data_IF_675533875184
#
_entry.id   IF_675533875184
#
_cell.length_a   1.000
_cell.length_b   1.000
_cell.length_c   1.000
_cell.angle_alpha   90.00
_cell.angle_beta   90.00
_cell.angle_gamma   90.00
#
_symmetry.space_group_name_H-M   'P 1'
#
loop_
_entity.id
_entity.type
_entity.pdbx_description
1 polymer ?
#
# COMPACT_ATOMS: atom_id res chain seq x y z
N UNK A 1 13.30 -24.96 34.50
CA UNK A 1 14.48 -26.76 34.68
C UNK A 1 14.18 -26.84 33.17
N UNK A 2 13.22 -26.63 31.94
CA UNK A 2 13.47 -27.36 30.68
C UNK A 2 14.41 -26.82 29.84
N UNK A 3 15.28 -25.35 30.02
CA UNK A 3 16.43 -24.42 29.54
C UNK A 3 17.73 -25.37 29.86
N UNK A 4 17.69 -25.63 30.97
CA UNK A 4 19.14 -26.40 31.26
C UNK A 4 19.76 -27.61 30.23
N UNK A 5 18.66 -28.48 30.00
CA UNK A 5 18.37 -29.55 28.82
C UNK A 5 18.96 -28.93 27.49
N UNK A 6 18.59 -27.92 27.32
CA UNK A 6 18.88 -27.34 26.28
C UNK A 6 20.72 -26.99 25.97
N UNK A 7 20.96 -26.58 26.59
CA UNK A 7 22.37 -25.43 27.37
C UNK A 7 23.50 -27.17 27.36
N UNK A 8 23.14 -28.18 28.31
CA UNK A 8 23.78 -29.12 27.87
C UNK A 8 23.83 -30.10 27.08
N UNK A 9 22.73 -29.79 25.90
CA UNK A 9 22.73 -30.64 24.54
C UNK A 9 23.26 -29.18 23.66
N UNK A 10 23.86 -28.21 23.94
CA UNK A 10 24.52 -27.16 22.81
C UNK A 10 23.41 -26.64 21.64
N UNK A 11 22.23 -26.73 22.32
CA UNK A 11 21.29 -25.94 21.63
C UNK A 11 20.84 -24.84 22.26
N UNK A 12 20.16 -23.90 20.83
CA UNK A 12 20.11 -22.30 20.93
C UNK A 12 18.60 -22.83 21.50
N UNK A 13 17.93 -22.26 22.87
CA UNK A 13 16.30 -22.19 22.80
C UNK A 13 15.52 -20.94 22.78
N UNK A 14 14.39 -20.11 21.93
CA UNK A 14 14.16 -19.29 21.85
C UNK A 14 12.61 -19.44 23.03
N UNK A 15 12.43 -18.26 23.34
CA UNK A 15 11.10 -18.46 24.54
C UNK A 15 9.91 -17.26 23.76
N UNK A 16 9.15 -17.45 23.86
CA UNK A 16 7.56 -16.20 23.96
C UNK A 16 8.13 -15.71 22.02
N UNK A 17 8.37 -15.88 21.45
CA UNK A 17 7.99 -15.94 19.92
C UNK A 17 6.56 -15.38 19.67
N UNK A 18 6.58 -14.42 18.75
CA UNK A 18 5.60 -14.23 18.36
C UNK A 18 4.82 -15.14 17.03
N UNK A 19 3.42 -15.69 17.39
CA UNK A 19 2.81 -16.82 16.39
C UNK A 19 3.37 -16.52 14.58
N UNK A 20 2.71 -15.18 14.61
CA UNK A 20 3.24 -15.38 12.73
C UNK A 20 4.64 -15.22 12.27
N UNK A 21 5.95 -14.74 13.28
CA UNK A 21 6.87 -14.79 12.72
C UNK A 21 7.33 -16.63 13.11
N UNK A 22 6.77 -17.47 14.18
CA UNK A 22 6.73 -18.54 13.87
C UNK A 22 6.30 -19.30 12.86
N UNK A 23 4.99 -18.40 12.28
CA UNK A 23 4.87 -19.47 10.70
C UNK A 23 5.93 -18.82 9.47
N UNK A 24 6.54 -18.05 9.80
CA UNK A 24 7.30 -17.19 8.67
C UNK A 24 8.59 -18.07 8.95
N UNK A 25 9.38 -18.55 9.54
CA UNK A 25 10.44 -19.14 10.23
C UNK A 25 10.02 -20.50 9.97
N UNK A 26 8.94 -21.56 10.12
CA UNK A 26 8.95 -22.57 9.22
C UNK A 26 8.88 -22.35 8.22
N UNK A 27 7.94 -21.72 7.30
CA UNK A 27 7.94 -21.53 6.17
C UNK A 27 9.02 -20.94 5.23
N UNK A 28 10.23 -20.46 5.93
CA UNK A 28 11.06 -20.15 5.60
C UNK A 28 12.10 -21.94 5.80
N UNK A 29 11.95 -21.95 6.51
CA UNK A 29 12.98 -23.59 6.77
C UNK A 29 12.48 -24.58 6.32
N UNK A 30 11.38 -24.70 5.84
CA UNK A 30 10.86 -26.01 5.63
C UNK A 30 10.11 -26.92 6.80
N UNK A 31 10.02 -26.42 7.88
CA UNK A 31 10.00 -26.70 9.34
C UNK A 31 8.18 -26.67 9.27
N UNK A 32 7.77 -27.65 10.07
CA UNK A 32 6.66 -28.00 10.28
C UNK A 32 6.05 -27.28 11.89
N UNK A 33 5.26 -26.28 12.08
CA UNK A 33 4.87 -25.62 13.61
C UNK A 33 4.22 -27.02 14.40
N UNK A 34 4.57 -27.46 15.05
CA UNK A 34 3.99 -28.50 16.08
C UNK A 34 3.08 -27.91 17.26
N UNK A 35 2.14 -28.30 17.68
CA UNK A 35 1.12 -27.66 18.65
C UNK A 35 1.22 -28.48 19.65
N UNK A 36 1.26 -29.65 19.52
CA UNK A 36 0.89 -30.66 20.48
C UNK A 36 1.90 -32.26 20.32
N UNK A 37 2.42 -32.37 21.01
CA UNK A 37 3.45 -33.59 20.60
C UNK A 37 2.69 -35.19 20.83
N UNK A 38 1.53 -35.16 20.85
CA UNK A 38 0.53 -36.47 21.16
C UNK A 38 0.68 -36.55 19.89
N UNK A 39 0.68 -37.82 19.60
CA UNK A 39 -0.11 -38.07 18.13
C UNK A 39 -1.65 -38.82 18.36
N UNK A 40 -2.76 -39.32 17.30
CA UNK A 40 -3.69 -38.95 17.26
C UNK A 40 -4.19 -40.81 18.28
N UNK A 41 -3.05 -41.45 18.54
CA UNK A 41 -3.38 -42.74 19.56
C UNK A 41 -2.95 -41.77 20.87
N UNK A 42 -2.77 -40.81 20.99
CA UNK A 42 -2.45 -40.52 22.29
C UNK A 42 -0.74 -40.99 23.29
N UNK A 43 0.19 -40.93 22.25
CA UNK A 43 1.81 -41.62 22.68
C UNK A 43 2.24 -40.35 21.42
N UNK A 44 3.16 -39.69 22.77
CA UNK A 44 4.17 -38.85 22.36
C UNK A 44 5.36 -39.11 21.86
N UNK A 45 5.14 -38.62 19.89
CA UNK A 45 6.16 -39.09 19.31
C UNK A 45 6.42 -37.69 18.32
N UNK A 46 7.77 -38.08 18.05
CA UNK A 46 8.75 -36.45 17.47
C UNK A 46 8.83 -36.78 16.55
N UNK A 47 8.28 -36.34 14.81
CA UNK A 47 9.00 -37.06 13.88
C UNK A 47 10.21 -35.91 13.67
N UNK A 48 11.85 -36.33 12.89
CA UNK A 48 12.35 -35.72 12.55
C UNK A 48 12.06 -34.87 11.57
N UNK A 49 11.32 -35.23 10.75
CA UNK A 49 10.72 -34.59 9.36
C UNK A 49 10.04 -33.25 9.54
N UNK A 50 9.58 -32.93 11.14
CA UNK A 50 9.26 -31.33 11.11
C UNK A 50 10.24 -30.66 11.57
N UNK A 51 11.50 -31.10 11.19
CA UNK A 51 12.71 -29.43 11.69
C UNK A 51 13.10 -29.24 10.11
N UNK A 52 13.05 -27.78 10.62
CA UNK A 52 13.61 -26.98 9.13
C UNK A 52 15.12 -27.38 9.14
N UNK A 53 15.61 -26.52 7.70
CA UNK A 53 17.16 -26.24 7.59
C UNK A 53 17.37 -25.01 7.43
N UNK A 54 18.65 -24.18 7.81
CA UNK A 54 18.89 -22.95 7.80
C UNK A 54 20.39 -23.56 7.67
N UNK A 55 21.31 -22.56 7.00
CA UNK A 55 22.65 -23.04 6.93
C UNK A 55 23.73 -22.36 7.99
N UNK A 56 22.69 -21.27 8.73
CA UNK A 56 23.47 -20.57 10.06
C UNK A 56 22.14 -19.79 10.93
N UNK A 57 22.34 -19.96 11.85
CA UNK A 57 21.39 -19.14 13.15
C UNK A 57 22.69 -18.60 14.13
N UNK A 58 22.65 -17.55 13.94
CA UNK A 58 23.13 -16.21 14.75
C UNK A 58 22.74 -15.61 15.50
N UNK A 59 23.06 -14.99 16.66
CA UNK A 59 22.58 -14.07 17.93
C UNK A 59 23.76 -12.71 17.69
N UNK A 60 23.08 -12.21 17.31
CA UNK A 60 23.77 -10.68 16.91
C UNK A 60 23.16 -9.41 17.37
N UNK A 61 23.76 -9.19 18.37
CA UNK A 61 23.53 -7.76 18.92
C UNK A 61 23.19 -6.04 17.87
N UNK A 62 21.92 -5.96 17.70
CA UNK A 62 22.27 -4.91 17.20
C UNK A 62 21.53 -3.60 17.52
N UNK A 63 22.46 -2.71 18.20
CA UNK A 63 22.44 -1.36 18.90
C UNK A 63 22.18 -1.96 20.42
N UNK A 64 21.25 -2.02 21.05
CA UNK A 64 21.06 -2.55 22.07
C UNK A 64 20.11 -3.46 22.19
N UNK A 65 19.57 -4.10 21.17
CA UNK A 65 18.77 -5.15 21.56
C UNK A 65 19.50 -6.41 20.75
N UNK A 66 19.44 -7.76 21.77
CA UNK A 66 19.93 -8.86 20.79
C UNK A 66 19.16 -9.39 19.90
N UNK A 67 19.17 -10.00 18.80
CA UNK A 67 18.31 -10.53 17.62
C UNK A 67 18.94 -11.89 17.11
N UNK A 68 18.02 -12.63 16.81
CA UNK A 68 18.59 -13.85 16.11
C UNK A 68 18.23 -14.15 14.86
N UNK A 69 19.20 -13.89 14.15
CA UNK A 69 19.41 -14.00 12.71
C UNK A 69 19.41 -15.58 12.22
N UNK A 70 18.23 -16.09 11.21
CA UNK A 70 18.27 -16.89 11.05
C UNK A 70 19.02 -16.70 9.12
N UNK A 71 19.76 -17.12 8.93
CA UNK A 71 20.73 -17.03 7.38
C UNK A 71 20.48 -18.58 6.75
N UNK A 72 20.59 -18.07 5.38
CA UNK A 72 20.54 -19.55 4.74
C UNK A 72 19.36 -20.52 5.01
N UNK A 73 18.11 -20.26 4.20
CA UNK A 73 17.32 -21.19 4.30
C UNK A 73 17.20 -22.13 3.25
N UNK A 74 16.71 -23.11 3.02
CA UNK A 74 16.26 -24.27 2.12
C UNK A 74 15.48 -23.28 1.42
N UNK A 75 14.25 -22.68 1.85
CA UNK A 75 13.34 -22.30 0.79
C UNK A 75 13.85 -20.39 0.81
N UNK A 76 13.91 -19.65 -0.12
CA UNK A 76 14.67 -18.49 -0.26
C UNK A 76 13.64 -17.54 -0.33
N UNK A 77 12.53 -17.88 0.38
CA UNK A 77 10.75 -17.28 -0.24
C UNK A 77 10.50 -16.06 1.06
N UNK A 78 11.09 -15.43 2.13
CA UNK A 78 11.44 -15.50 2.99
C UNK A 78 12.43 -14.28 3.41
N UNK A 79 12.12 -12.88 3.26
CA UNK A 79 13.19 -12.01 3.71
C UNK A 79 12.35 -11.40 4.93
N UNK A 80 13.83 -10.72 5.68
CA UNK A 80 13.25 -9.59 6.80
C UNK A 80 14.45 -8.56 6.42
N UNK A 81 13.50 -7.09 6.69
CA UNK A 81 14.59 -6.21 6.63
C UNK A 81 14.21 -5.37 7.93
N UNK A 82 15.99 -5.22 8.23
CA UNK A 82 16.17 -4.62 9.76
C UNK A 82 16.34 -2.58 9.31
N UNK A 83 15.87 -1.62 9.66
CA UNK A 83 15.53 -0.85 9.53
C UNK A 83 16.85 -0.11 10.52
N UNK A 84 17.67 0.79 10.35
CA UNK A 84 17.86 1.62 11.37
C UNK A 84 18.39 3.15 11.17
N UNK A 85 17.71 3.83 11.91
CA UNK A 85 17.22 5.39 11.87
C UNK A 85 18.07 5.82 12.90
N UNK A 86 17.91 7.68 13.02
CA UNK A 86 18.76 7.73 14.32
C UNK A 86 17.83 8.45 15.42
N UNK A 87 16.32 7.71 15.30
CA UNK A 87 15.23 7.90 16.36
C UNK A 87 14.14 7.11 16.06
N UNK A 88 13.25 6.33 17.24
CA UNK A 88 12.40 6.15 17.07
C UNK A 88 11.27 6.19 16.40
N UNK A 89 11.10 8.06 16.31
CA UNK A 89 9.66 8.52 15.50
C UNK A 89 10.11 8.34 14.02
N UNK A 90 11.46 8.39 13.70
CA UNK A 90 12.27 8.52 12.33
C UNK A 90 11.72 6.59 11.46
N UNK A 91 12.06 5.64 12.56
CA UNK A 91 12.06 4.04 12.36
C UNK A 91 10.44 4.04 11.84
N UNK A 92 9.74 4.63 12.50
CA UNK A 92 8.00 4.20 12.85
C UNK A 92 7.72 5.06 11.51
N UNK A 93 8.29 6.23 10.98
CA UNK A 93 7.49 6.44 9.50
C UNK A 93 8.32 5.75 8.53
N UNK A 94 9.66 5.15 8.20
CA UNK A 94 10.44 4.67 6.96
C UNK A 94 9.49 2.99 7.68
N UNK A 95 9.35 2.29 8.50
CA UNK A 95 8.23 1.19 8.62
C UNK A 95 7.35 1.65 7.84
N UNK A 96 6.05 2.37 8.28
CA UNK A 96 5.24 2.86 7.24
C UNK A 96 5.48 3.08 5.98
N UNK A 97 6.46 3.95 5.50
CA UNK A 97 6.61 4.23 4.33
C UNK A 97 7.13 3.01 3.12
N UNK A 98 7.61 2.60 3.97
CA UNK A 98 8.36 0.80 3.74
C UNK A 98 6.80 0.03 3.30
N UNK A 99 6.18 0.08 3.71
CA UNK A 99 4.79 -1.30 4.11
C UNK A 99 4.18 -0.64 2.87
N UNK A 100 3.62 0.86 2.47
CA UNK A 100 2.92 1.36 1.56
C UNK A 100 3.81 0.86 0.69
N UNK A 101 5.19 1.33 0.35
CA UNK A 101 5.80 0.69 -0.91
C UNK A 101 5.80 -0.60 -1.47
N UNK A 102 6.42 -1.64 -0.54
CA UNK A 102 5.76 -2.65 -0.76
C UNK A 102 4.53 -3.69 -1.14
N UNK A 103 3.75 -2.69 -0.20
CA UNK A 103 2.02 -2.44 -0.90
C UNK A 103 1.85 -2.85 -2.16
N UNK A 104 2.14 -1.32 -2.59
CA UNK A 104 2.22 -1.14 -3.88
C UNK A 104 2.49 -1.70 -5.12
N UNK A 105 3.83 -2.30 -4.99
CA UNK A 105 4.73 -3.27 -5.51
C UNK A 105 3.79 -4.87 -5.73
N UNK A 106 3.20 -5.02 -4.59
CA UNK A 106 2.40 -6.22 -4.25
C UNK A 106 1.12 -5.86 -5.22
N UNK A 107 1.12 -5.29 -5.42
CA UNK A 107 -0.90 -4.76 -6.29
C UNK A 107 -0.18 -4.34 -7.83
N UNK A 108 0.88 -4.34 -7.83
CA UNK A 108 1.52 -3.88 -9.25
C UNK A 108 1.56 -5.51 -10.16
N UNK A 109 2.15 -6.24 -8.85
CA UNK A 109 2.49 -7.86 -9.76
C UNK A 109 1.38 -8.22 -9.57
N UNK A 110 0.39 -8.36 -8.64
CA UNK A 110 -1.12 -9.14 -8.83
C UNK A 110 -1.93 -8.52 -9.95
N UNK A 111 -1.95 -6.91 -10.07
CA UNK A 111 -2.62 -6.80 -11.63
C UNK A 111 -2.35 -6.55 -12.57
N UNK A 112 -0.70 -6.87 -12.97
CA UNK A 112 -0.29 -7.12 -14.61
C UNK A 112 -0.83 -5.45 -15.02
N UNK A 113 -0.83 -4.51 -14.56
CA UNK A 113 -1.14 -3.41 -15.22
C UNK A 113 -0.93 -1.81 -14.60
N UNK A 114 -0.64 -0.98 -15.31
CA UNK A 114 0.11 0.14 -14.69
C UNK A 114 -0.55 1.21 -15.46
N UNK A 115 -0.64 2.32 -15.11
CA UNK A 115 -1.16 3.51 -15.45
C UNK A 115 0.26 4.76 -15.43
N UNK A 116 0.28 6.10 -16.11
CA UNK A 116 1.20 7.28 -15.48
C UNK A 116 0.74 7.87 -14.30
N UNK A 117 1.70 7.98 -13.34
CA UNK A 117 1.27 9.02 -12.09
C UNK A 117 1.15 10.40 -12.70
N UNK A 118 1.33 10.72 -11.42
CA UNK A 118 1.82 12.61 -11.20
C UNK A 118 0.36 13.35 -11.67
N UNK A 119 -0.88 13.04 -11.44
CA UNK A 119 -2.29 13.79 -12.03
C UNK A 119 -2.46 13.37 -12.98
N UNK A 120 -1.59 12.67 -14.08
CA UNK A 120 -2.49 12.26 -15.60
C UNK A 120 -3.61 11.65 -15.76
N UNK A 121 -3.47 10.70 -14.85
CA UNK A 121 -5.04 10.00 -14.73
C UNK A 121 -6.38 10.56 -14.46
N UNK A 122 -6.15 11.74 -13.82
CA UNK A 122 -7.21 12.30 -13.09
C UNK A 122 -7.48 13.64 -14.43
N UNK A 123 -6.37 14.03 -14.88
CA UNK A 123 -6.53 15.05 -16.52
C UNK A 123 -6.98 14.13 -17.69
N UNK A 124 -6.73 13.16 -17.66
CA UNK A 124 -7.16 12.57 -18.87
C UNK A 124 -8.94 12.17 -18.55
N UNK A 125 -9.30 11.72 -17.35
CA UNK A 125 -10.66 11.77 -17.06
C UNK A 125 -11.14 12.83 -16.69
N UNK A 126 -10.68 14.22 -16.41
CA UNK A 126 -11.54 15.32 -16.11
C UNK A 126 -11.73 15.81 -17.80
N UNK A 127 -11.35 15.40 -18.65
CA UNK A 127 -11.40 16.18 -19.96
C UNK A 127 -12.14 15.14 -21.01
N UNK A 128 -12.12 13.69 -20.36
CA UNK A 128 -12.85 12.75 -21.08
C UNK A 128 -14.47 12.90 -20.69
N UNK A 129 -14.61 12.91 -19.52
CA UNK A 129 -15.98 13.34 -18.82
C UNK A 129 -16.54 14.84 -19.18
N UNK A 130 -15.48 15.63 -19.11
CA UNK A 130 -16.35 16.88 -19.86
C UNK A 130 -16.72 16.47 -21.30
N UNK A 131 -15.95 16.28 -22.29
CA UNK A 131 -16.53 16.06 -23.76
C UNK A 131 -18.03 14.28 -23.56
N UNK A 132 -18.03 13.92 -22.67
CA UNK A 132 -19.22 13.27 -22.45
C UNK A 132 -20.19 13.60 -21.95
N UNK A 133 -19.64 14.52 -21.08
CA UNK A 133 -21.07 15.78 -20.59
C UNK A 133 -21.70 16.40 -21.60
N UNK A 134 -21.13 16.94 -22.76
CA UNK A 134 -21.73 17.42 -23.99
C UNK A 134 -22.36 16.64 -24.76
N UNK A 135 -22.81 15.11 -24.56
CA UNK A 135 -23.19 13.89 -25.36
C UNK A 135 -24.80 14.31 -24.67
N UNK A 136 -25.08 14.34 -23.52
CA UNK A 136 -26.15 13.92 -22.44
C UNK A 136 -26.80 15.70 -22.13
N UNK A 137 -27.53 15.51 -22.11
CA UNK A 137 -28.85 16.46 -21.87
C UNK A 137 -29.01 17.15 -20.76
N UNK A 138 -29.62 18.29 -20.37
CA UNK A 138 -30.34 18.37 -19.24
C UNK A 138 -29.86 18.80 -17.78
N UNK A 139 -30.07 18.06 -16.56
CA UNK A 139 -29.67 18.35 -15.67
C UNK A 139 -28.04 16.97 -15.16
N UNK A 140 -28.52 16.30 -16.11
CA UNK A 140 -27.06 15.12 -15.87
C UNK A 140 -25.74 15.79 -16.22
N UNK A 141 -26.50 16.30 -17.24
CA UNK A 141 -24.77 17.34 -17.69
C UNK A 141 -23.79 18.70 -16.84
N UNK A 142 -24.54 18.92 -15.71
CA UNK A 142 -24.23 19.54 -14.95
C UNK A 142 -23.38 18.73 -13.89
N UNK A 143 -23.94 17.41 -13.14
CA UNK A 143 -23.54 16.73 -12.33
C UNK A 143 -22.18 15.87 -12.66
N UNK A 144 -22.34 15.07 -13.92
CA UNK A 144 -20.98 14.70 -14.90
C UNK A 144 -19.69 15.89 -15.02
N UNK A 145 -20.57 17.20 -15.16
CA UNK A 145 -19.20 18.37 -15.88
C UNK A 145 -18.61 18.92 -13.98
N UNK A 146 -19.16 18.69 -12.81
CA UNK A 146 -18.41 19.15 -11.81
C UNK A 146 -17.64 17.78 -10.61
N UNK A 147 -18.47 16.53 -11.71
CA UNK A 147 -17.28 15.11 -11.30
C UNK A 147 -16.33 15.30 -12.20
N UNK A 148 -16.30 15.95 -13.16
CA UNK A 148 -14.85 15.79 -13.91
C UNK A 148 -14.11 17.04 -13.30
N UNK A 149 -14.73 17.90 -12.97
CA UNK A 149 -13.52 19.51 -12.15
C UNK A 149 -13.26 18.41 -10.67
N UNK A 150 -14.31 18.05 -10.11
CA UNK A 150 -13.79 17.70 -8.83
C UNK A 150 -12.32 16.63 -8.78
N UNK A 151 -12.04 16.00 -9.97
CA UNK A 151 -10.92 14.95 -10.37
C UNK A 151 -9.70 15.88 -10.09
N UNK A 152 -9.66 16.87 -10.87
CA UNK A 152 -8.71 18.06 -10.76
C UNK A 152 -8.10 18.57 -9.49
N UNK A 153 -8.74 18.45 -8.42
CA UNK A 153 -8.15 18.72 -6.95
C UNK A 153 -7.03 17.74 -7.00
N UNK A 154 -6.56 16.86 -7.07
CA UNK A 154 -5.30 16.09 -6.90
C UNK A 154 -4.18 16.83 -7.76
N UNK A 155 -4.43 17.16 -8.96
CA UNK A 155 -2.94 17.59 -9.48
C UNK A 155 -2.84 19.45 -8.94
N UNK A 156 -4.24 19.81 -8.62
CA UNK A 156 -4.20 21.28 -8.13
C UNK A 156 -3.62 21.30 -6.25
N UNK A 157 -3.97 20.29 -5.89
CA UNK A 157 -3.26 20.05 -4.48
C UNK A 157 -1.93 19.54 -4.68
N UNK A 158 -1.13 18.73 -5.56
CA UNK A 158 0.26 18.75 -6.15
C UNK A 158 0.77 20.30 -6.31
N UNK A 159 0.75 20.33 -7.08
CA UNK A 159 1.15 21.81 -7.81
C UNK A 159 1.40 22.79 -6.68
N UNK A 160 0.12 23.04 -5.49
CA UNK A 160 -0.01 23.99 -4.42
C UNK A 160 1.00 23.55 -3.60
N UNK A 161 1.32 22.29 -3.14
CA UNK A 161 2.55 21.49 -2.11
C UNK A 161 3.55 21.90 -2.76
N UNK A 162 4.30 22.12 -4.29
CA UNK A 162 5.17 22.05 -4.35
C UNK A 162 5.40 23.62 -4.69
N UNK A 163 4.64 24.50 -4.55
CA UNK A 163 4.76 26.29 -3.91
C UNK A 163 4.97 26.42 -5.84
N UNK A 164 4.28 25.42 -6.52
CA UNK A 164 4.24 26.22 -7.95
C UNK A 164 2.66 26.59 -8.13
N UNK A 165 2.68 27.29 -9.57
CA UNK A 165 1.33 27.96 -9.97
C UNK A 165 0.46 26.88 -10.27
N UNK A 166 -0.43 26.36 -9.85
CA UNK A 166 -1.55 25.05 -10.28
C UNK A 166 -2.54 25.76 -11.45
N UNK A 167 -2.76 26.95 -11.49
CA UNK A 167 -3.52 27.43 -12.31
C UNK A 167 -2.85 27.07 -14.33
N UNK A 168 -1.44 27.56 -14.33
CA UNK A 168 -0.69 27.00 -15.17
C UNK A 168 -0.36 25.65 -15.35
N UNK A 169 0.23 25.06 -14.35
CA UNK A 169 0.09 23.63 -14.72
C UNK A 169 -0.94 22.55 -15.15
N UNK A 170 -1.62 23.31 -14.33
CA UNK A 170 -3.21 22.05 -14.53
C UNK A 170 -3.63 22.50 -15.65
N UNK A 171 -3.25 23.95 -16.24
CA UNK A 171 -4.12 24.37 -17.56
C UNK A 171 -3.05 23.75 -18.62
N UNK A 172 -2.09 23.60 -18.52
CA UNK A 172 -0.77 22.74 -19.91
C UNK A 172 -1.54 21.51 -19.78
N UNK A 173 -1.64 20.94 -18.53
CA UNK A 173 -1.76 19.34 -18.36
C UNK A 173 -3.19 19.30 -19.14
N UNK A 174 -4.10 20.05 -18.67
CA UNK A 174 -5.53 19.81 -19.35
C UNK A 174 -5.46 19.56 -21.12
N UNK A 175 -4.43 20.81 -21.52
CA UNK A 175 -4.48 21.27 -23.14
C UNK A 175 -3.70 19.98 -23.49
N UNK A 176 -2.50 18.97 -22.77
CA UNK A 176 -2.45 18.25 -23.00
C UNK A 176 -3.19 16.80 -23.49
N UNK A 177 -3.65 16.73 -22.83
CA UNK A 177 -4.58 15.43 -22.34
C UNK A 177 -6.14 15.51 -23.42
N UNK A 178 -6.24 17.27 -23.82
CA UNK A 178 -7.19 17.18 -24.75
C UNK A 178 -6.91 16.91 -26.11
N UNK A 179 -5.46 17.60 -26.44
CA UNK A 179 -4.65 17.36 -27.90
C UNK A 179 -4.70 15.51 -27.99
N UNK A 180 -4.30 14.91 -26.88
CA UNK A 180 -4.14 13.64 -27.18
C UNK A 180 -5.25 12.46 -27.23
N UNK A 181 -6.23 13.16 -26.86
CA UNK A 181 -8.17 12.46 -27.10
C UNK A 181 -8.38 13.38 -28.49
N UNK A 182 -8.28 13.99 -28.95
CA UNK A 182 -8.46 15.14 -30.06
C UNK A 182 -7.80 14.38 -31.62
N UNK A 183 -6.80 14.39 -31.34
CA UNK A 183 -5.88 13.84 -32.46
C UNK A 183 -5.06 12.40 -32.00
N UNK A 184 -5.73 11.67 -33.02
CA UNK A 184 -5.04 10.22 -32.99
C UNK A 184 -3.35 10.36 -33.19
N UNK A 185 -2.84 11.28 -33.93
CA UNK A 185 -1.25 11.33 -33.74
C UNK A 185 -0.53 11.88 -32.71
N UNK A 186 -1.31 12.29 -31.68
CA UNK A 186 -0.94 12.72 -30.32
C UNK A 186 -1.19 12.16 -29.22
N UNK A 187 -1.42 10.58 -29.52
CA UNK A 187 -1.98 9.74 -28.19
C UNK A 187 -0.88 9.55 -27.07
N UNK A 188 0.29 9.78 -27.27
CA UNK A 188 1.35 9.44 -26.62
C UNK A 188 1.47 10.94 -25.54
N UNK A 189 0.75 11.76 -25.75
CA UNK A 189 0.83 12.81 -24.47
C UNK A 189 -0.23 12.47 -23.69
N UNK A 190 -1.00 11.37 -23.90
CA UNK A 190 -1.68 10.63 -22.84
C UNK A 190 -0.83 10.45 -21.31
N UNK A 191 0.25 9.67 -21.87
CA UNK A 191 1.24 10.02 -20.59
C UNK A 191 1.94 10.91 -19.76
N UNK A 192 1.20 11.97 -20.24
CA UNK A 192 2.13 13.39 -19.92
C UNK A 192 1.52 13.37 -18.60
N UNK A 193 2.47 14.23 -17.62
CA UNK A 193 1.93 14.46 -15.88
C UNK A 193 2.75 15.59 -15.35
N UNK A 194 2.74 15.95 -14.24
CA UNK A 194 2.86 16.96 -13.42
C UNK A 194 4.44 16.61 -13.19
N UNK A 195 5.96 17.03 -13.72
CA UNK A 195 6.64 16.88 -13.00
C UNK A 195 7.00 18.47 -12.09
N UNK A 196 7.11 17.96 -11.00
CA UNK A 196 6.99 19.58 -9.33
C UNK A 196 8.34 20.08 -9.38
N UNK A 197 9.14 18.79 -9.56
CA UNK A 197 11.07 19.59 -9.47
C UNK A 197 10.91 20.35 -10.37
N UNK A 198 10.80 20.32 -11.56
CA UNK A 198 11.00 21.44 -12.69
C UNK A 198 9.87 22.23 -13.12
N UNK A 199 8.33 22.31 -12.42
CA UNK A 199 7.94 22.49 -12.75
C UNK A 199 6.87 23.11 -13.79
N UNK A 200 7.25 21.71 -14.52
CA UNK A 200 6.98 21.54 -16.21
C UNK A 200 6.01 20.11 -16.53
N UNK A 201 5.27 20.08 -17.56
CA UNK A 201 4.66 18.66 -17.69
C UNK A 201 5.58 18.10 -18.93
N UNK A 202 5.20 16.57 -18.28
CA UNK A 202 6.24 15.63 -19.37
C UNK A 202 5.85 14.11 -18.68
N UNK A 203 6.27 13.49 -19.94
CA UNK A 203 5.78 11.85 -20.06
C UNK A 203 6.54 11.22 -19.01
N UNK A 204 5.55 10.79 -18.04
CA UNK A 204 5.83 10.34 -16.17
C UNK A 204 6.13 9.15 -16.75
N UNK A 205 5.65 7.99 -17.63
CA UNK A 205 5.81 7.02 -18.04
C UNK A 205 7.21 6.46 -18.34
N UNK A 206 7.81 7.43 -18.98
CA UNK A 206 9.22 7.66 -19.31
C UNK A 206 10.24 7.92 -18.16
N UNK A 207 9.39 8.93 -17.62
CA UNK A 207 10.30 9.21 -16.59
C UNK A 207 10.17 8.15 -15.09
N UNK A 208 9.42 6.73 -15.15
CA UNK A 208 9.17 5.72 -14.35
C UNK A 208 8.06 6.36 -13.51
N UNK A 209 7.40 7.27 -13.28
CA UNK A 209 6.32 7.85 -12.70
C UNK A 209 4.87 6.95 -12.63
N UNK A 210 4.91 5.85 -12.36
CA UNK A 210 4.02 4.56 -12.61
C UNK A 210 2.81 4.33 -11.06
N UNK A 211 1.32 4.15 -11.37
CA UNK A 211 0.82 3.46 -10.58
C UNK A 211 0.19 2.20 -10.85
N UNK A 212 -0.57 1.60 -9.79
CA UNK A 212 -1.03 0.18 -10.34
C UNK A 212 -2.50 1.03 -10.72
N UNK A 213 -2.79 -0.05 -12.06
CA UNK A 213 -3.97 0.76 -12.54
C UNK A 213 -5.38 0.35 -11.43
N UNK A 214 -5.48 -0.87 -10.88
CA UNK A 214 -6.00 -1.66 -9.98
C UNK A 214 -6.45 -0.67 -8.87
N UNK A 215 -5.47 -0.15 -8.01
CA UNK A 215 -5.72 1.52 -6.88
C UNK A 215 -6.13 2.48 -7.47
N UNK A 216 -6.01 3.21 -8.56
CA UNK A 216 -6.94 4.03 -9.04
C UNK A 216 -8.19 3.63 -9.38
N UNK A 217 -8.51 2.96 -9.89
CA UNK A 217 -10.13 2.02 -9.85
C UNK A 217 -10.69 2.01 -8.58
N UNK A 218 -10.43 1.63 -7.71
CA UNK A 218 -10.83 1.37 -6.29
C UNK A 218 -10.97 2.71 -5.51
N UNK A 219 -10.01 3.61 -5.63
CA UNK A 219 -10.09 4.73 -4.58
C UNK A 219 -11.17 5.62 -5.79
N UNK A 220 -11.14 5.89 -6.93
CA UNK A 220 -12.51 6.31 -7.21
C UNK A 220 -13.74 5.91 -6.80
N UNK A 221 -13.35 4.64 -7.13
CA UNK A 221 -14.99 3.53 -6.78
C UNK A 221 -15.38 4.02 -4.95
N UNK A 222 -14.37 4.03 -4.34
CA UNK A 222 -14.39 4.03 -2.95
C UNK A 222 -15.00 5.39 -2.56
N UNK A 223 -14.10 6.46 -3.00
CA UNK A 223 -14.38 7.84 -3.05
C UNK A 223 -15.91 8.38 -3.65
N UNK A 224 -16.57 7.67 -4.19
CA UNK A 224 -17.66 8.01 -4.79
C UNK A 224 -18.73 7.57 -4.46
N UNK A 225 -18.61 6.18 -3.76
CA UNK A 225 -20.02 5.53 -3.07
C UNK A 225 -19.70 5.94 -1.49
N UNK A 226 -18.70 6.88 -1.13
CA UNK A 226 -18.14 7.31 0.17
C UNK A 226 -19.00 8.84 0.23
N UNK A 227 -18.94 9.56 -0.84
CA UNK A 227 -19.61 10.89 -1.28
C UNK A 227 -20.56 10.68 -1.29
N UNK A 228 -21.63 9.60 -2.17
CA UNK A 228 -23.04 9.07 -2.56
C UNK A 228 -23.77 8.97 -0.84
N UNK A 229 -22.90 8.35 -0.13
CA UNK A 229 -23.70 7.97 1.15
C UNK A 229 -23.95 9.13 1.96
N UNK A 230 -22.86 10.14 2.28
CA UNK A 230 -23.18 11.18 2.80
C UNK A 230 -24.01 11.91 2.05
N UNK A 231 -24.23 12.34 0.72
CA UNK A 231 -25.44 13.25 -0.03
C UNK A 231 -26.50 12.62 0.15
N UNK A 232 -27.16 11.26 1.04
CA UNK A 232 -27.96 10.60 1.05
C UNK A 232 -28.42 11.10 2.38
N UNK A 233 -27.62 11.77 3.17
CA UNK A 233 -28.16 11.86 4.37
C UNK A 233 -28.92 13.02 4.35
N UNK A 234 -30.19 12.75 4.90
CA UNK A 234 -31.47 14.08 4.84
C UNK A 234 -31.12 14.72 6.23
N UNK A 235 -31.30 14.11 7.10
CA UNK A 235 -31.33 14.31 8.49
C UNK A 235 -30.36 13.78 9.33
N UNK A 236 -29.78 14.15 10.24
CA UNK A 236 -28.94 14.05 11.31
C UNK A 236 -29.54 13.52 12.67
N UNK A 237 -29.43 12.73 12.98
CA UNK A 237 -30.14 12.56 14.57
C UNK A 237 -29.34 12.19 15.68
N UNK A 238 -28.87 12.97 16.92
CA UNK A 238 -27.94 12.81 17.92
C UNK A 238 -28.61 12.49 19.21
N UNK A 239 -28.20 11.38 19.71
CA UNK A 239 -28.56 10.64 20.75
C UNK A 239 -27.75 11.36 22.16
N UNK A 240 -28.37 11.79 22.85
CA UNK A 240 -27.49 12.51 24.37
C UNK A 240 -27.72 11.07 25.38
N UNK A 241 -26.38 10.57 25.44
CA UNK A 241 -26.42 9.65 26.18
C UNK A 241 -27.21 9.68 27.78
N UNK A 242 -27.98 8.75 28.53
CA UNK A 242 -29.15 9.14 29.79
C UNK A 242 -27.82 8.98 30.85
N UNK A 243 -27.65 9.65 31.74
CA UNK A 243 -26.17 9.82 32.00
C UNK A 243 -27.13 8.65 33.76
N UNK A 244 -28.35 8.55 33.92
CA UNK A 244 -29.06 7.62 34.74
C UNK A 244 -29.02 6.11 34.95
N UNK A 245 -27.68 5.49 34.28
CA UNK A 245 -27.31 4.21 34.48
C UNK A 245 -26.41 3.62 35.37
N UNK A 246 -25.64 4.31 35.70
CA UNK A 246 -24.57 4.18 35.99
C UNK A 246 -24.44 4.05 37.56
N UNK A 247 -25.45 4.54 38.47
CA UNK A 247 -25.86 4.23 39.82
C UNK A 247 -26.59 3.22 40.05
N UNK A 248 -26.47 1.74 39.65
CA UNK A 248 -27.51 0.77 40.56
C UNK A 248 -25.79 -0.58 40.53
#
# INVERSE_FOLDING_TARGET
MAVMYFVEAGAIAVRRVRKEDLRHVAKATGATVVSTFADMEGEETFEPSFLGHADEVVEERIADDDVIMVKGTKTSSSVSLILRGANDFMLDEMERALHDALCIVKRTLESSTVVAGGGAVEAALCVYLEYLATTLGSREQLAIAQFAESLLVIPKVLANNAAKDSSDLVSKLRSCHYLAQTKADKKHLSSMGLDLSKGTVRNNLEAGVIEPAMSKVKIIQFATEAAITILRIDDMIRLVKDESQNDE
#
